data_IF_096753592470
#
_entry.id   IF_096753592470
#
_cell.length_a   1.000
_cell.length_b   1.000
_cell.length_c   1.000
_cell.angle_alpha   90.00
_cell.angle_beta   90.00
_cell.angle_gamma   90.00
#
_symmetry.space_group_name_H-M   'P 1'
#
loop_
_entity.id
_entity.type
_entity.pdbx_description
1 polymer ?
#
# COMPACT_ATOMS: atom_id res chain seq x y z
N UNK A 1 -12.08 12.79 39.23
CA UNK A 1 -11.31 11.04 39.03
C UNK A 1 -11.25 11.10 37.27
N UNK A 2 -10.00 11.72 37.05
CA UNK A 2 -9.72 11.10 35.31
C UNK A 2 -8.82 10.16 35.28
N UNK A 3 -9.65 9.31 34.92
CA UNK A 3 -8.85 8.28 34.44
C UNK A 3 -7.92 8.22 33.37
N UNK A 4 -6.72 8.40 33.54
CA UNK A 4 -5.78 8.45 32.32
C UNK A 4 -5.76 7.08 32.00
N UNK A 5 -6.13 6.69 30.56
CA UNK A 5 -5.64 5.76 30.27
C UNK A 5 -4.29 5.81 29.94
N UNK A 6 -3.54 4.83 31.02
CA UNK A 6 -2.29 4.78 30.69
C UNK A 6 -2.12 4.21 29.06
N UNK A 7 -1.63 5.02 28.21
CA UNK A 7 -0.87 4.38 26.93
C UNK A 7 0.13 3.23 27.12
N UNK A 8 -0.11 2.04 27.30
CA UNK A 8 0.78 0.96 27.21
C UNK A 8 1.45 0.95 25.87
N UNK A 9 2.09 2.30 25.20
CA UNK A 9 2.66 2.19 24.43
C UNK A 9 3.64 1.47 23.55
N UNK A 10 3.55 0.13 23.58
CA UNK A 10 4.79 -0.87 23.07
C UNK A 10 4.02 -1.07 21.66
N UNK A 11 3.98 -0.63 20.51
CA UNK A 11 4.09 -0.88 19.24
C UNK A 11 4.74 -1.69 18.47
N UNK A 12 4.82 -2.71 17.64
CA UNK A 12 5.17 -3.08 16.98
C UNK A 12 4.87 -2.85 15.60
N UNK A 13 6.40 -2.66 14.57
CA UNK A 13 5.69 -2.32 13.44
C UNK A 13 7.02 -2.86 12.25
N UNK A 14 6.26 -3.57 10.96
CA UNK A 14 7.07 -4.17 10.33
C UNK A 14 7.05 -3.28 8.96
N UNK A 15 7.67 -3.72 8.22
CA UNK A 15 7.80 -2.45 6.47
C UNK A 15 8.10 -3.78 5.21
N UNK A 16 7.94 -4.50 4.82
CA UNK A 16 8.33 -5.39 4.15
C UNK A 16 8.14 -4.37 2.83
N UNK A 17 9.27 -4.78 2.06
CA UNK A 17 9.80 -3.67 0.76
C UNK A 17 10.36 -4.68 -0.36
N UNK A 18 9.45 -4.20 -1.26
CA UNK A 18 9.49 -4.98 -2.19
C UNK A 18 9.87 -4.68 -3.52
N UNK A 19 11.25 -4.55 -3.95
CA UNK A 19 11.53 -3.90 -4.91
C UNK A 19 11.51 -4.39 -6.37
N UNK A 20 11.76 -3.94 -7.11
CA UNK A 20 11.92 -3.87 -8.83
C UNK A 20 12.92 -3.98 -9.41
N UNK A 21 13.08 -4.25 -10.38
CA UNK A 21 14.03 -4.06 -11.36
C UNK A 21 14.48 -3.41 -12.67
N UNK A 22 14.95 -3.09 -13.13
CA UNK A 22 15.20 -1.96 -14.23
C UNK A 22 13.84 -2.15 -15.29
N UNK A 23 13.07 -0.73 -15.00
CA UNK A 23 11.92 0.13 -15.27
C UNK A 23 11.69 0.43 -16.74
N UNK A 24 11.18 0.27 -17.64
CA UNK A 24 10.53 0.98 -18.78
C UNK A 24 9.32 1.55 -18.37
N UNK A 25 9.47 2.46 -19.25
CA UNK A 25 7.60 3.00 -19.17
C UNK A 25 6.39 2.43 -18.96
N UNK A 26 6.22 0.88 -19.44
CA UNK A 26 5.17 -0.14 -19.63
C UNK A 26 5.06 -0.74 -18.43
N UNK A 27 6.95 -1.38 -18.03
CA UNK A 27 6.78 -1.67 -16.61
C UNK A 27 6.12 -0.98 -15.37
N UNK A 28 6.67 0.59 -15.71
CA UNK A 28 6.59 1.17 -14.40
C UNK A 28 4.98 1.36 -14.16
N UNK A 29 4.22 1.73 -15.40
CA UNK A 29 2.44 1.64 -15.48
C UNK A 29 1.93 0.34 -15.04
N UNK A 30 2.66 -0.96 -15.15
CA UNK A 30 1.75 -2.25 -14.45
C UNK A 30 2.21 -2.34 -12.87
N UNK A 31 3.42 -1.71 -12.93
CA UNK A 31 3.41 -1.17 -11.23
C UNK A 31 2.57 -0.15 -10.35
N UNK A 32 2.91 0.47 -11.06
CA UNK A 32 1.12 1.96 -10.53
C UNK A 32 -0.18 0.89 -10.89
N UNK A 33 -0.02 0.30 -11.55
CA UNK A 33 -1.81 -0.29 -11.36
C UNK A 33 -1.61 -1.32 -10.82
N UNK A 34 -0.35 -2.24 -10.25
CA UNK A 34 -0.54 -3.01 -8.99
C UNK A 34 -0.71 -2.63 -7.67
N UNK A 35 -0.24 -1.80 -7.55
CA UNK A 35 -0.30 -0.76 -6.42
C UNK A 35 -1.45 -0.52 -6.06
N UNK A 36 -2.34 0.05 -7.09
CA UNK A 36 -3.61 0.96 -7.26
C UNK A 36 -4.72 -0.57 -6.74
N UNK A 37 -4.41 -1.47 -7.25
CA UNK A 37 -5.22 -3.23 -7.11
C UNK A 37 -4.95 -3.17 -5.85
N UNK A 38 -3.50 -3.25 -5.03
CA UNK A 38 -2.97 -4.24 -4.34
C UNK A 38 -3.68 -3.06 -2.79
N UNK A 39 -3.14 -2.01 -2.63
CA UNK A 39 -3.72 -1.02 -1.59
C UNK A 39 -5.09 -1.41 -1.09
N UNK A 40 -6.02 -1.49 -1.95
CA UNK A 40 -7.28 -1.73 -0.56
C UNK A 40 -7.38 -3.20 -0.17
N UNK A 41 -6.50 -4.25 -1.43
CA UNK A 41 -7.01 -5.28 -0.82
C UNK A 41 -5.72 -5.75 0.44
N UNK A 42 -4.76 -4.51 0.54
CA UNK A 42 -4.25 -4.63 1.85
C UNK A 42 -4.60 -4.34 3.29
N UNK A 43 -5.75 -3.46 3.22
CA UNK A 43 -6.61 -2.79 3.69
C UNK A 43 -7.74 -3.46 4.13
N UNK A 44 -8.44 -4.09 3.10
CA UNK A 44 -9.70 -5.62 3.23
C UNK A 44 -8.89 -6.40 4.27
N UNK A 45 -8.23 -7.06 3.98
CA UNK A 45 -7.22 -8.46 4.46
C UNK A 45 -7.06 -8.08 6.05
N UNK A 46 -5.65 -7.18 6.03
CA UNK A 46 -5.20 -7.26 7.41
C UNK A 46 -5.81 -6.18 8.46
N UNK A 47 -6.36 -4.87 7.70
CA UNK A 47 -7.25 -3.91 8.96
C UNK A 47 -8.92 -4.71 9.03
N UNK A 48 -9.20 -5.09 8.15
CA UNK A 48 -11.09 -5.22 8.33
C UNK A 48 -11.07 -6.79 8.80
N UNK A 49 -10.45 -7.48 7.77
CA UNK A 49 -10.89 -8.89 8.66
C UNK A 49 -9.88 -9.44 9.31
N UNK A 50 -8.49 -8.99 9.48
CA UNK A 50 -8.04 -9.44 10.35
C UNK A 50 -7.65 -8.63 11.80
N UNK A 51 -7.84 -7.43 11.63
CA UNK A 51 -7.74 -6.53 12.63
C UNK A 51 -6.35 -6.75 13.41
N UNK A 52 -5.10 -6.71 12.97
CA UNK A 52 -4.03 -7.13 12.94
C UNK A 52 -2.90 -5.46 13.24
N UNK A 53 -4.00 -4.53 12.91
CA UNK A 53 -3.32 -3.44 13.49
C UNK A 53 -4.06 -2.00 13.26
N UNK A 54 -3.35 -1.10 14.22
CA UNK A 54 -3.98 0.12 14.14
C UNK A 54 -3.64 1.06 12.83
N UNK A 55 -2.60 0.57 11.97
CA UNK A 55 -2.24 1.31 10.86
C UNK A 55 -1.70 0.26 9.88
N UNK A 56 -2.69 0.06 9.03
CA UNK A 56 -1.90 -0.94 8.29
C UNK A 56 -1.95 -0.16 6.39
N UNK A 57 -1.11 -0.05 5.52
CA UNK A 57 -1.13 0.92 4.59
C UNK A 57 0.03 0.07 3.15
N UNK A 58 -0.43 -0.09 2.44
CA UNK A 58 0.75 0.32 0.82
C UNK A 58 0.76 1.25 0.16
N UNK A 59 2.35 1.31 0.17
CA UNK A 59 2.22 2.60 -0.87
C UNK A 59 3.24 1.86 -2.18
N UNK A 60 3.37 3.05 -2.87
CA UNK A 60 4.80 2.82 -3.89
C UNK A 60 5.68 4.04 -3.76
N UNK A 61 6.51 3.58 -3.41
CA UNK A 61 7.84 4.45 -3.51
C UNK A 61 9.23 3.99 -4.39
N UNK A 62 9.85 5.16 -4.49
CA UNK A 62 11.39 5.04 -5.50
C UNK A 62 12.49 4.96 -4.55
N UNK A 63 13.23 4.16 -4.15
CA UNK A 63 14.95 4.06 -3.68
C UNK A 63 15.95 4.11 -4.57
N UNK A 64 16.40 5.10 -4.39
CA UNK A 64 17.36 5.44 -5.80
C UNK A 64 17.06 5.43 -7.25
N UNK A 65 15.96 6.61 -7.18
CA UNK A 65 14.70 5.49 -8.82
C UNK A 65 14.46 4.45 -9.13
N UNK A 66 15.03 3.37 -8.38
CA UNK A 66 14.34 2.15 -8.50
C UNK A 66 12.75 1.94 -7.43
N UNK A 67 11.95 1.31 -8.25
CA UNK A 67 10.63 1.76 -7.68
C UNK A 67 10.26 0.01 -6.99
N UNK A 68 9.68 0.72 -5.86
CA UNK A 68 9.51 -0.61 -4.56
C UNK A 68 7.93 -0.53 -4.21
N UNK A 69 7.33 -1.72 -3.89
CA UNK A 69 5.72 -1.33 -3.19
C UNK A 69 6.74 -1.73 -1.84
N UNK A 70 5.78 -0.47 -0.87
CA UNK A 70 5.96 -0.82 0.45
C UNK A 70 4.84 -1.69 1.38
N UNK A 71 4.53 -2.51 1.92
CA UNK A 71 3.69 -2.91 2.72
C UNK A 71 4.15 -2.76 4.43
N UNK A 72 3.41 -1.93 5.12
CA UNK A 72 3.33 -1.21 6.71
C UNK A 72 2.51 -1.78 7.51
N UNK A 73 2.35 -2.62 9.01
CA UNK A 73 1.66 -2.68 9.65
C UNK A 73 2.34 -2.29 10.94
N UNK A 74 0.89 -1.85 11.52
CA UNK A 74 1.74 -1.26 13.16
C UNK A 74 0.37 -1.93 13.92
N UNK A 75 1.10 -2.54 15.21
CA UNK A 75 0.24 -3.64 15.54
C UNK A 75 0.64 -2.95 16.66
N UNK A 76 0.02 -3.39 18.05
CA UNK A 76 0.46 -3.73 19.55
C UNK A 76 1.33 -5.00 19.56
N UNK A 77 2.23 -4.64 20.63
CA UNK A 77 3.30 -5.80 20.52
C UNK A 77 2.90 -7.24 21.56
N UNK A 78 1.77 -6.72 22.56
CA UNK A 78 1.64 -7.60 23.73
C UNK A 78 0.58 -8.38 22.70
N UNK A 79 -0.26 -8.52 21.53
CA UNK A 79 -1.05 -9.42 20.45
C UNK A 79 0.33 -9.83 19.32
N UNK A 80 0.72 -8.99 19.09
CA UNK A 80 1.36 -9.74 17.38
C UNK A 80 3.06 -9.68 17.88
N UNK A 81 3.22 -10.44 16.91
CA UNK A 81 5.18 -10.46 16.78
C UNK A 81 5.09 -9.71 15.59
N UNK A 82 6.66 -9.34 14.99
CA UNK A 82 7.07 -9.20 14.05
C UNK A 82 6.79 -10.35 12.82
N UNK A 83 7.67 -11.21 13.41
CA UNK A 83 7.85 -12.83 12.86
C UNK A 83 6.05 -13.28 12.43
N UNK A 84 5.08 -13.01 13.25
CA UNK A 84 3.84 -13.14 12.73
C UNK A 84 3.33 -12.44 11.58
N UNK A 85 3.50 -10.72 12.16
CA UNK A 85 3.00 -9.76 10.73
C UNK A 85 3.58 -10.18 9.34
N UNK A 86 4.62 -10.25 9.42
CA UNK A 86 5.53 -11.27 8.06
C UNK A 86 4.88 -11.98 7.24
N UNK A 87 4.58 -12.85 8.06
CA UNK A 87 4.03 -14.04 7.57
C UNK A 87 2.57 -13.87 6.77
N UNK A 88 1.80 -12.68 7.60
CA UNK A 88 0.51 -12.15 7.48
C UNK A 88 0.72 -11.16 6.28
N UNK A 89 1.47 -10.47 6.06
CA UNK A 89 1.90 -10.13 4.66
C UNK A 89 1.99 -10.88 3.47
N UNK A 90 2.85 -11.73 3.67
CA UNK A 90 2.84 -12.69 2.38
C UNK A 90 1.98 -13.67 2.51
N UNK A 91 1.00 -13.85 3.42
CA UNK A 91 -0.38 -14.60 2.77
C UNK A 91 -1.26 -13.22 1.87
N UNK A 92 -1.46 -12.47 2.39
CA UNK A 92 -1.78 -11.15 1.80
C UNK A 92 -1.65 -11.12 0.03
N UNK A 93 -0.02 -11.41 -0.01
CA UNK A 93 0.21 -11.22 -1.22
C UNK A 93 -0.20 -12.62 -2.36
N UNK A 94 -0.49 -13.76 -1.54
CA UNK A 94 -0.48 -15.34 -1.86
C UNK A 94 -2.35 -14.82 -2.09
N UNK A 95 -3.40 -13.96 -1.51
CA UNK A 95 -4.49 -13.89 -1.49
C UNK A 95 -4.82 -13.03 -2.97
N UNK A 96 -4.20 -11.89 -3.04
CA UNK A 96 -3.99 -10.96 -4.06
C UNK A 96 -3.85 -11.67 -5.13
N UNK A 97 -2.76 -12.16 -5.44
CA UNK A 97 -2.14 -13.11 -6.78
C UNK A 97 -3.51 -13.48 -6.86
N UNK A 98 -4.33 -14.60 -6.11
CA UNK A 98 -5.40 -15.58 -6.13
C UNK A 98 -6.63 -14.63 -6.98
N UNK A 99 -7.15 -13.76 -6.30
CA UNK A 99 -7.93 -12.68 -6.56
C UNK A 99 -7.78 -11.83 -8.00
N UNK A 100 -6.27 -11.55 -8.31
CA UNK A 100 -5.74 -10.92 -9.90
C UNK A 100 -5.84 -12.13 -10.55
N UNK A 101 -5.97 -13.42 -10.85
CA UNK A 101 -5.79 -14.56 -11.21
C UNK A 101 -7.72 -14.22 -11.76
N UNK A 102 -8.45 -14.93 -10.93
CA UNK A 102 -9.82 -14.58 -11.02
C UNK A 102 -10.43 -13.07 -11.80
N UNK A 103 -9.62 -12.23 -11.59
CA UNK A 103 -10.28 -11.05 -12.42
C UNK A 103 -10.93 -11.17 -13.70
N UNK A 104 -12.18 -10.41 -14.32
CA UNK A 104 -12.66 -10.47 -15.26
C UNK A 104 -12.41 -9.54 -16.44
N UNK A 105 -12.10 -9.47 -17.57
CA UNK A 105 -11.34 -8.48 -18.07
C UNK A 105 -12.53 -7.18 -18.08
N UNK A 106 -13.85 -7.20 -17.91
CA UNK A 106 -14.44 -6.08 -17.68
C UNK A 106 -13.87 -5.56 -16.16
N UNK A 107 -13.70 -6.45 -15.54
CA UNK A 107 -13.31 -5.26 -13.75
C UNK A 107 -12.19 -4.94 -13.73
N UNK A 108 -11.08 -5.85 -15.05
CA UNK A 108 -9.99 -5.26 -14.77
C UNK A 108 -9.48 -4.12 -15.60
N UNK A 109 -10.59 -3.88 -16.51
CA UNK A 109 -11.05 -2.40 -17.49
C UNK A 109 -11.65 -1.42 -16.30
N UNK A 110 -12.44 -1.58 -15.84
CA UNK A 110 -12.63 -0.85 -14.43
C UNK A 110 -11.60 -0.33 -13.81
N UNK A 111 -11.20 -1.01 -13.05
CA UNK A 111 -9.63 -0.68 -12.38
C UNK A 111 -8.74 -0.11 -12.90
N UNK A 112 -8.35 -0.20 -14.53
CA UNK A 112 -7.48 0.71 -15.30
C UNK A 112 -8.50 2.07 -15.75
N UNK A 113 -9.26 1.99 -16.16
CA UNK A 113 -10.13 3.28 -15.96
C UNK A 113 -10.36 4.12 -14.71
N UNK A 114 -10.36 3.82 -13.37
CA UNK A 114 -10.19 4.46 -12.24
C UNK A 114 -8.86 4.78 -11.93
N UNK A 115 -8.09 4.46 -12.18
CA UNK A 115 -6.76 4.63 -12.16
C UNK A 115 -6.28 5.76 -13.16
N UNK A 116 -6.70 5.86 -14.35
CA UNK A 116 -6.80 6.78 -15.53
C UNK A 116 -7.43 8.15 -14.84
N UNK A 117 -8.53 7.84 -14.63
CA UNK A 117 -9.18 8.98 -13.70
C UNK A 117 -8.64 9.70 -12.84
N UNK A 118 -7.63 8.93 -11.66
CA UNK A 118 -7.38 9.23 -10.81
C UNK A 118 -5.85 10.04 -11.13
N UNK A 119 -5.07 9.50 -12.23
CA UNK A 119 -4.18 9.95 -12.83
C UNK A 119 -4.19 11.39 -13.41
N UNK A 120 -5.39 11.40 -13.91
CA UNK A 120 -5.97 12.66 -14.94
C UNK A 120 -6.48 14.13 -13.98
N UNK A 121 -6.75 13.29 -12.80
CA UNK A 121 -7.54 15.05 -11.80
C UNK A 121 -6.73 15.83 -12.17
N UNK A 122 -7.33 17.14 -12.08
CA UNK A 122 -6.53 17.97 -11.46
C UNK A 122 -6.58 18.17 -10.68
N UNK A 123 -5.24 19.37 -10.19
CA UNK A 123 -5.24 19.40 -8.64
C UNK A 123 -5.92 20.27 -7.96
N UNK A 124 -6.39 20.13 -7.16
CA UNK A 124 -7.30 20.87 -6.32
C UNK A 124 -6.77 22.49 -6.07
N UNK A 125 -5.66 22.89 -5.73
CA UNK A 125 -4.71 24.17 -5.17
C UNK A 125 -3.49 24.45 -5.95
N UNK A 126 -3.38 25.52 -6.12
CA UNK A 126 -1.61 25.71 -6.67
C UNK A 126 -0.52 24.44 -5.60
N UNK A 127 -0.62 24.57 -4.15
CA UNK A 127 0.15 24.23 -3.49
C UNK A 127 0.26 22.64 -3.96
N UNK A 128 -0.79 22.04 -3.92
CA UNK A 128 -0.70 20.32 -4.52
C UNK A 128 -0.53 20.09 -6.26
N UNK A 129 -0.48 21.51 -7.16
CA UNK A 129 0.29 21.77 -8.08
C UNK A 129 1.62 21.57 -8.42
N UNK A 130 2.31 22.72 -7.08
CA UNK A 130 3.76 22.67 -7.34
C UNK A 130 4.52 21.81 -6.41
N UNK A 131 3.85 20.90 -5.80
CA UNK A 131 4.34 19.86 -5.13
C UNK A 131 4.27 18.64 -6.54
N UNK A 132 3.51 18.47 -6.90
CA UNK A 132 3.72 17.52 -7.72
C UNK A 132 4.64 18.24 -9.03
N UNK A 133 4.81 19.01 -9.56
CA UNK A 133 5.96 19.64 -10.13
C UNK A 133 7.20 19.59 -9.80
N UNK A 134 7.45 19.98 -8.22
CA UNK A 134 8.79 19.85 -7.30
C UNK A 134 9.34 17.86 -7.27
N UNK A 135 8.45 17.23 -7.25
CA UNK A 135 8.50 16.02 -7.00
C UNK A 135 9.39 15.56 -8.31
N UNK A 136 9.48 15.76 -9.39
CA UNK A 136 9.92 15.36 -10.73
C UNK A 136 11.15 16.04 -10.87
N UNK A 137 11.19 17.37 -10.14
CA UNK A 137 13.03 17.95 -10.57
C UNK A 137 13.64 17.71 -9.44
N UNK A 138 13.32 17.22 -8.23
CA UNK A 138 14.06 16.75 -7.04
C UNK A 138 14.42 15.12 -6.94
#
# INVERSE_FOLDING_TARGET
>A
MTVSREFSDKLVTISNIYQFEIVSMEVMTGIVLLQHLLDPVVFEILRDEEQLGYEVYSRLLFSHSVPCILICVVSDINKNTPYFLDQRIENVIQRFIQKLSSLTDTDFKKKVDGLIKKKTQVDASLDEQADMYFKEII
#
